data_IF_063026868923
#
_entry.id   IF_063026868923
#
_cell.length_a   1.000
_cell.length_b   1.000
_cell.length_c   1.000
_cell.angle_alpha   90.00
_cell.angle_beta   90.00
_cell.angle_gamma   90.00
#
_symmetry.space_group_name_H-M   'P 1'
#
loop_
_entity.id
_entity.type
_entity.pdbx_description
1 polymer ?
#
# COMPACT_ATOMS: atom_id res chain seq x y z
N UNK A 1 5.66 -14.63 31.81
CA UNK A 1 4.75 -14.00 30.92
C UNK A 1 3.92 -15.14 30.10
N UNK A 2 2.48 -15.38 30.33
CA UNK A 2 2.23 -16.65 29.27
C UNK A 2 2.11 -16.39 27.69
N UNK A 3 1.59 -17.16 27.25
CA UNK A 3 1.86 -17.26 25.39
C UNK A 3 -0.08 -16.54 25.14
N UNK A 4 -1.05 -16.25 26.22
CA UNK A 4 -2.25 -15.59 26.18
C UNK A 4 -1.38 -13.93 26.14
N UNK A 5 -0.79 -13.55 26.80
CA UNK A 5 -0.14 -11.82 26.68
C UNK A 5 0.44 -11.70 25.61
N UNK A 6 1.40 -12.43 25.41
CA UNK A 6 1.53 -12.22 23.81
C UNK A 6 1.03 -12.39 22.37
N UNK A 7 -0.02 -13.19 22.03
CA UNK A 7 -1.04 -12.87 21.39
C UNK A 7 -2.44 -12.02 21.31
N UNK A 8 -2.36 -11.61 22.63
CA UNK A 8 -2.84 -10.31 23.29
C UNK A 8 -2.47 -9.21 22.63
N UNK A 9 -0.85 -8.99 22.74
CA UNK A 9 -0.18 -8.09 22.42
C UNK A 9 -0.01 -7.80 20.71
N UNK A 10 0.11 -8.71 20.35
CA UNK A 10 0.36 -8.96 19.10
C UNK A 10 -0.96 -8.16 18.08
N UNK A 11 -2.17 -8.89 18.58
CA UNK A 11 -3.22 -8.51 18.41
C UNK A 11 -3.89 -6.85 18.34
N UNK A 12 -3.16 -6.53 19.42
CA UNK A 12 -3.55 -5.00 20.13
C UNK A 12 -2.50 -4.34 18.92
N UNK A 13 -1.99 -4.55 18.76
CA UNK A 13 -0.38 -3.66 17.73
C UNK A 13 -1.04 -4.15 16.33
N UNK A 14 -1.63 -5.06 15.64
CA UNK A 14 -2.47 -5.14 14.35
C UNK A 14 -3.39 -4.39 14.12
N UNK A 15 -4.45 -3.95 15.15
CA UNK A 15 -5.63 -3.29 15.20
C UNK A 15 -5.40 -1.61 15.25
N UNK A 16 -4.12 -1.45 16.17
CA UNK A 16 -3.03 -0.12 15.84
C UNK A 16 -3.02 0.58 14.63
N UNK A 17 -1.70 -0.60 13.83
CA UNK A 17 -1.50 -0.39 13.00
C UNK A 17 -2.89 -0.67 11.56
N UNK A 18 -3.17 -1.10 11.95
CA UNK A 18 -4.39 -0.97 10.48
C UNK A 18 -5.31 0.20 10.81
N UNK A 19 -5.59 0.78 11.93
CA UNK A 19 -6.45 2.00 12.71
C UNK A 19 -5.35 3.20 11.92
N UNK A 20 -4.14 3.25 12.16
CA UNK A 20 -3.09 4.11 11.69
C UNK A 20 -3.19 4.35 9.97
N UNK A 21 -3.24 3.22 9.38
CA UNK A 21 -3.30 3.12 7.94
C UNK A 21 -4.56 3.73 7.28
N UNK A 22 -6.03 3.60 7.91
CA UNK A 22 -7.25 4.13 7.78
C UNK A 22 -7.35 5.59 7.39
N UNK A 23 -6.73 6.07 9.59
CA UNK A 23 -6.32 7.65 9.49
C UNK A 23 -6.05 8.36 8.52
N UNK A 24 -4.51 7.22 7.98
CA UNK A 24 -3.65 7.75 6.67
C UNK A 24 -4.09 8.19 5.41
N UNK A 25 -4.89 7.37 5.09
CA UNK A 25 -5.92 7.25 4.00
C UNK A 25 -7.00 8.05 4.27
N UNK A 26 -7.54 8.33 4.95
CA UNK A 26 -8.63 9.54 5.29
C UNK A 26 -8.18 10.76 5.35
N UNK A 27 -6.82 11.21 6.06
CA UNK A 27 -6.31 11.92 5.61
C UNK A 27 -6.04 12.30 4.26
N UNK A 28 -5.82 11.71 2.73
CA UNK A 28 -5.82 11.63 2.05
C UNK A 28 -3.80 11.92 2.20
N UNK A 29 -3.08 11.55 2.84
CA UNK A 29 -1.99 11.62 3.07
C UNK A 29 -1.28 10.82 1.94
N UNK A 30 -1.95 9.87 1.71
CA UNK A 30 -1.12 9.30 0.45
C UNK A 30 -1.12 10.09 -0.64
N UNK A 31 -2.08 10.57 -1.13
CA UNK A 31 -2.27 11.71 -1.94
C UNK A 31 -1.25 12.63 -2.10
N UNK A 32 -0.77 13.08 -0.91
CA UNK A 32 0.37 14.12 -0.86
C UNK A 32 1.94 13.37 -1.11
N UNK A 33 1.98 12.26 -1.04
CA UNK A 33 3.11 11.32 -0.57
C UNK A 33 3.37 11.13 -2.19
N UNK A 34 2.15 10.56 -3.13
CA UNK A 34 2.34 10.48 -4.40
C UNK A 34 2.72 11.55 -5.06
N UNK A 35 2.25 13.12 -4.64
CA UNK A 35 2.58 14.25 -5.83
C UNK A 35 4.39 14.38 -5.94
N UNK A 36 4.62 14.02 -5.23
CA UNK A 36 6.27 14.16 -4.92
C UNK A 36 7.16 13.03 -5.75
N UNK A 37 6.29 12.10 -6.45
CA UNK A 37 7.22 11.26 -6.94
C UNK A 37 6.83 11.06 -8.32
N UNK A 38 7.62 10.70 -9.13
CA UNK A 38 7.83 10.78 -10.51
C UNK A 38 7.59 9.16 -10.95
N UNK A 39 6.49 8.94 -11.70
CA UNK A 39 6.11 7.78 -11.82
C UNK A 39 6.04 7.53 -13.35
N UNK A 40 6.52 6.39 -13.67
CA UNK A 40 6.35 5.63 -15.26
C UNK A 40 5.13 4.95 -15.11
N UNK A 41 4.89 4.49 -16.16
CA UNK A 41 3.61 3.98 -17.18
C UNK A 41 4.09 2.38 -16.39
N UNK A 42 3.19 1.59 -15.92
CA UNK A 42 3.33 0.09 -16.04
C UNK A 42 4.27 -0.07 -15.13
N UNK A 43 5.07 0.95 -14.47
CA UNK A 43 6.06 0.49 -13.58
C UNK A 43 5.75 0.03 -12.15
N UNK A 44 5.93 -0.63 -11.50
CA UNK A 44 5.62 -0.86 -9.58
C UNK A 44 7.28 -0.48 -9.28
N UNK A 45 6.39 0.36 -7.89
CA UNK A 45 7.36 0.96 -6.98
C UNK A 45 7.17 0.51 -5.50
N UNK A 46 8.17 0.88 -4.70
CA UNK A 46 7.52 -0.35 -3.35
C UNK A 46 8.87 0.52 -2.38
N UNK A 47 7.96 1.09 -1.28
CA UNK A 47 8.65 2.10 -0.73
C UNK A 47 8.06 1.87 0.94
N UNK A 48 8.65 2.08 1.73
CA UNK A 48 8.03 2.62 2.96
C UNK A 48 7.66 3.97 2.93
N UNK A 49 6.80 4.62 3.58
CA UNK A 49 5.80 6.08 4.37
C UNK A 49 6.62 5.97 5.88
N UNK A 50 6.66 6.49 6.58
CA UNK A 50 7.06 7.09 7.89
C UNK A 50 5.84 7.76 7.55
N UNK A 51 4.75 7.85 9.03
CA UNK A 51 3.87 8.43 9.20
C UNK A 51 3.75 7.78 10.92
N UNK A 52 4.54 9.19 11.04
CA UNK A 52 4.48 9.75 13.21
C UNK A 52 4.88 8.44 13.85
N UNK A 53 4.16 7.43 14.05
CA UNK A 53 4.33 6.67 14.79
C UNK A 53 4.18 4.99 14.41
N UNK A 54 4.25 5.03 13.07
CA UNK A 54 3.90 3.86 12.20
C UNK A 54 4.62 3.93 10.75
N UNK A 55 5.23 3.01 10.44
CA UNK A 55 5.50 2.74 8.97
C UNK A 55 5.25 1.77 8.26
N UNK A 56 4.44 2.54 7.11
CA UNK A 56 3.25 1.90 6.12
C UNK A 56 3.94 1.38 4.93
N UNK A 57 4.13 0.56 4.62
CA UNK A 57 4.80 -0.42 3.08
C UNK A 57 3.89 0.23 1.83
N UNK A 58 4.37 0.37 1.31
CA UNK A 58 3.46 0.62 0.36
C UNK A 58 4.43 0.51 -1.62
N UNK A 59 3.49 -0.26 -1.83
CA UNK A 59 3.28 -0.97 -3.63
C UNK A 59 2.37 -0.07 -4.21
N UNK A 60 3.30 0.53 -5.28
CA UNK A 60 1.91 1.03 -5.75
C UNK A 60 2.87 1.31 -7.96
N UNK A 61 1.69 1.73 -8.72
CA UNK A 61 2.03 1.66 -10.00
C UNK A 61 1.13 3.01 -10.35
N UNK A 62 1.51 3.62 -11.55
CA UNK A 62 1.10 4.67 -12.58
C UNK A 62 0.17 3.38 -13.38
N UNK A 63 -0.85 3.88 -13.24
CA UNK A 63 -2.41 3.40 -14.17
C UNK A 63 -2.53 4.73 -15.25
N UNK A 64 -2.77 4.22 -16.91
CA UNK A 64 -3.57 5.52 -17.41
C UNK A 64 -4.54 4.77 -17.88
N UNK A 65 -6.01 5.26 -17.68
CA UNK A 65 -7.72 4.74 -17.78
C UNK A 65 -8.27 6.26 -19.07
N UNK A 66 -8.94 5.84 -19.77
CA UNK A 66 -9.65 6.60 -20.87
C UNK A 66 -8.74 8.38 -20.46
N UNK A 67 -7.40 8.53 -20.86
CA UNK A 67 -7.00 9.88 -20.79
C UNK A 67 -6.10 9.80 -19.51
N UNK A 68 -7.38 9.65 -18.37
CA UNK A 68 -6.72 9.98 -17.25
C UNK A 68 -5.58 8.80 -16.43
N UNK A 69 -4.79 10.13 -15.55
CA UNK A 69 -3.74 9.46 -14.97
C UNK A 69 -4.63 8.67 -13.87
N UNK A 70 -3.75 8.10 -13.14
CA UNK A 70 -3.65 7.21 -12.07
C UNK A 70 -3.22 6.55 -11.44
N UNK A 71 -3.17 5.98 -10.08
CA UNK A 71 -2.13 5.51 -9.44
C UNK A 71 -2.96 4.67 -8.29
N UNK A 72 -1.96 2.97 -8.60
CA UNK A 72 -2.87 2.23 -7.66
C UNK A 72 -2.01 1.59 -6.49
N UNK A 73 -2.47 1.36 -5.64
CA UNK A 73 -1.17 1.40 -4.53
C UNK A 73 -1.96 -0.07 -3.37
N UNK A 74 -1.31 -1.20 -3.13
CA UNK A 74 -1.51 -2.21 -1.94
C UNK A 74 -1.09 -1.25 -0.76
N UNK A 75 -1.50 -0.74 0.30
CA UNK A 75 -0.58 -0.42 1.68
C UNK A 75 -0.97 -1.29 2.70
N UNK A 76 -0.14 -1.57 3.61
CA UNK A 76 0.08 -2.01 4.74
C UNK A 76 0.90 -2.05 5.83
N UNK A 77 0.62 -2.74 7.44
CA UNK A 77 2.04 -2.74 8.05
C UNK A 77 3.70 -3.24 7.50
N UNK A 78 4.54 -2.82 7.78
CA UNK A 78 5.60 -3.52 7.62
C UNK A 78 6.01 -5.17 7.00
N UNK A 79 5.31 -5.79 7.85
CA UNK A 79 5.46 -7.20 8.11
C UNK A 79 4.16 -8.33 7.43
N UNK A 80 4.70 -7.82 5.94
CA UNK A 80 4.17 -8.46 4.82
C UNK A 80 4.70 -9.31 3.42
N UNK A 81 4.16 -9.70 2.79
CA UNK A 81 4.60 -10.42 2.37
C UNK A 81 4.82 -9.71 0.73
N UNK A 82 5.86 -8.69 1.07
CA UNK A 82 6.06 -7.98 -0.39
C UNK A 82 5.90 -8.65 -1.70
N UNK A 83 6.40 -9.79 -1.86
CA UNK A 83 6.78 -10.94 -3.15
C UNK A 83 4.99 -10.84 -3.89
N UNK A 84 3.86 -11.58 -2.75
CA UNK A 84 2.53 -11.82 -2.79
C UNK A 84 2.26 -10.48 -3.18
N UNK A 85 2.28 -9.03 -2.93
CA UNK A 85 1.58 -8.42 -3.18
C UNK A 85 1.87 -8.06 -4.71
N UNK A 86 3.45 -8.04 -4.80
CA UNK A 86 3.79 -7.47 -6.24
C UNK A 86 3.50 -8.36 -7.30
N UNK A 87 3.28 -9.37 -7.09
CA UNK A 87 2.43 -10.75 -7.70
C UNK A 87 1.04 -9.99 -7.78
N UNK A 88 -0.11 -9.93 -7.28
CA UNK A 88 -1.09 -9.57 -6.90
C UNK A 88 -1.12 -8.41 -7.79
N UNK A 89 -0.92 -7.05 -7.61
CA UNK A 89 -0.57 -5.56 -8.51
C UNK A 89 -0.11 -6.19 -9.79
N UNK A 90 0.68 -7.35 -9.95
CA UNK A 90 0.91 -7.58 -11.44
C UNK A 90 -0.19 -8.11 -12.06
N UNK A 91 -0.98 -9.29 -11.73
CA UNK A 91 -2.22 -9.59 -12.25
C UNK A 91 -2.87 -8.12 -12.51
N UNK A 92 -3.55 -7.45 -11.36
CA UNK A 92 -3.93 -6.35 -11.50
C UNK A 92 -4.09 -5.20 -13.01
N UNK A 93 -2.54 -4.97 -13.20
CA UNK A 93 -2.03 -4.50 -14.05
C UNK A 93 -2.19 -4.77 -15.48
N UNK A 94 -1.79 -6.41 -15.74
CA UNK A 94 -2.24 -6.87 -16.74
C UNK A 94 -3.54 -7.16 -17.02
N UNK A 95 -4.90 -7.19 -15.83
CA UNK A 95 -5.85 -7.30 -16.78
C UNK A 95 -6.27 -5.62 -16.90
N UNK A 96 -6.10 -4.18 -16.24
CA UNK A 96 -6.30 -3.84 -16.72
C UNK A 96 -5.85 -3.14 -18.43
N UNK A 97 -4.71 -3.55 -18.72
CA UNK A 97 -4.42 -3.11 -20.00
C UNK A 97 -4.90 -4.41 -21.32
N UNK A 98 -5.43 -5.42 -20.73
CA UNK A 98 -6.33 -6.67 -21.40
C UNK A 98 -7.96 -5.64 -21.49
N UNK A 99 -8.33 -4.59 -20.53
CA UNK A 99 -9.40 -4.25 -21.20
C UNK A 99 -9.49 -2.63 -21.37
N UNK A 100 -8.47 -2.15 -21.96
CA UNK A 100 -7.85 -0.98 -22.44
C UNK A 100 -7.79 -1.45 -24.35
N UNK A 101 -7.61 -2.28 -24.24
CA UNK A 101 -6.65 -2.68 -25.74
C UNK A 101 -8.17 -3.24 -26.80
#
# INVERSE_FOLDING_TARGET
MGINNLLKDDMLDEYQATRNIVRFIEEKRLVKFMDGKILKKNQMYYTFIEDENTVISCLYAKIQMNDYDGVISIIGPTRINYKKNASILKKVLMSLDENNA
#
